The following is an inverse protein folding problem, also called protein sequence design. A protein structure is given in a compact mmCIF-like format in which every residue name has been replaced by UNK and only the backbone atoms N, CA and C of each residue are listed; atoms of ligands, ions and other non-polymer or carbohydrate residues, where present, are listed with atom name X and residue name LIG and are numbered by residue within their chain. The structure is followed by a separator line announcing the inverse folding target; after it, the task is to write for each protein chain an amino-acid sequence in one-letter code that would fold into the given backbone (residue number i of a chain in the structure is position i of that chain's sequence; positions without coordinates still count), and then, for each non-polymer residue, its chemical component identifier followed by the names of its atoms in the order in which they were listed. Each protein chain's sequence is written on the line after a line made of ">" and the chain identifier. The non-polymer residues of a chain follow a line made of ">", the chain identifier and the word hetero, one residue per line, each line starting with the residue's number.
data_IF_023030555780
#
_entry.id   IF_023030555780
#
_cell.length_a   1.000
_cell.length_b   1.000
_cell.length_c   1.000
_cell.angle_alpha   90.00
_cell.angle_beta   90.00
_cell.angle_gamma   90.00
#
_symmetry.space_group_name_H-M   'P 1'
#
loop_
_entity.id
_entity.type
_entity.pdbx_description
1 polymer ?
#
# COMPACT_ATOMS: atom_id res chain seq x y z
N UNK A 1 20.78 42.50 -36.14
CA UNK A 1 20.70 41.29 -36.65
C UNK A 1 20.45 40.57 -35.33
N UNK A 2 20.62 41.21 -34.10
CA UNK A 2 20.92 40.77 -32.42
C UNK A 2 19.54 40.10 -31.92
N UNK A 3 18.42 41.06 -32.44
CA UNK A 3 17.12 41.45 -31.88
C UNK A 3 16.45 40.04 -32.19
N UNK A 4 16.26 40.12 -33.57
CA UNK A 4 15.77 38.65 -33.94
C UNK A 4 16.26 37.48 -33.50
N UNK A 5 17.49 37.12 -32.65
CA UNK A 5 17.80 35.88 -31.79
C UNK A 5 17.70 36.11 -30.90
N UNK A 6 17.47 37.01 -30.23
CA UNK A 6 16.84 36.93 -28.71
C UNK A 6 15.38 36.56 -29.00
N UNK A 7 14.39 36.83 -29.70
CA UNK A 7 13.41 36.88 -29.92
C UNK A 7 13.10 35.12 -30.17
N UNK A 8 13.66 34.75 -31.19
CA UNK A 8 13.47 33.06 -31.58
C UNK A 8 14.35 32.10 -30.38
N UNK A 9 15.09 32.95 -29.37
CA UNK A 9 15.79 32.18 -28.26
C UNK A 9 14.70 32.32 -26.93
N UNK A 10 13.75 32.88 -27.16
CA UNK A 10 12.87 32.93 -25.78
C UNK A 10 11.55 32.16 -26.29
N UNK A 11 11.34 32.22 -27.75
CA UNK A 11 10.32 30.87 -28.44
C UNK A 11 11.05 29.75 -28.65
N UNK A 12 11.71 29.39 -28.58
CA UNK A 12 12.78 28.34 -28.23
C UNK A 12 12.84 27.71 -26.84
N UNK A 13 12.97 28.65 -25.71
CA UNK A 13 12.71 28.68 -24.64
C UNK A 13 11.40 27.62 -23.62
N UNK A 14 10.58 28.88 -24.26
CA UNK A 14 9.04 28.74 -24.25
C UNK A 14 8.55 27.09 -24.78
N UNK A 15 8.64 26.82 -25.80
CA UNK A 15 8.47 25.22 -26.50
C UNK A 15 9.13 24.75 -25.78
N UNK A 16 10.43 24.44 -25.03
CA UNK A 16 11.01 23.41 -24.51
C UNK A 16 10.65 23.35 -23.12
N UNK A 17 9.96 24.43 -22.82
CA UNK A 17 9.46 24.71 -21.24
C UNK A 17 7.80 24.02 -21.50
N UNK A 18 7.32 23.54 -21.89
CA UNK A 18 6.07 23.31 -22.76
C UNK A 18 6.09 21.36 -22.52
N UNK A 19 6.93 21.55 -23.61
CA UNK A 19 7.38 20.18 -23.57
C UNK A 19 7.77 19.66 -22.51
N UNK A 20 8.44 20.26 -21.09
CA UNK A 20 9.09 19.50 -19.81
C UNK A 20 7.78 19.13 -19.23
N UNK A 21 6.77 20.24 -19.41
CA UNK A 21 5.25 20.38 -18.59
C UNK A 21 4.64 19.12 -18.79
N UNK A 22 4.80 18.96 -20.46
CA UNK A 22 3.72 17.71 -20.86
C UNK A 22 4.40 16.40 -20.06
N UNK A 23 5.79 15.83 -20.44
CA UNK A 23 6.32 15.20 -19.88
C UNK A 23 5.82 14.86 -18.55
N UNK A 24 6.36 15.98 -17.78
CA UNK A 24 6.09 15.66 -16.62
C UNK A 24 4.57 15.27 -15.98
N UNK A 25 3.48 15.52 -16.40
CA UNK A 25 2.21 15.81 -16.30
C UNK A 25 1.72 13.96 -17.29
N UNK A 26 2.25 13.39 -18.49
CA UNK A 26 2.40 12.09 -18.57
C UNK A 26 2.61 11.58 -17.17
N UNK A 27 3.94 11.88 -17.25
CA UNK A 27 4.78 10.65 -15.98
C UNK A 27 4.05 10.33 -14.88
N UNK A 28 3.28 11.62 -14.88
CA UNK A 28 2.15 11.59 -12.96
C UNK A 28 0.95 11.15 -13.46
N UNK A 29 0.30 10.92 -14.73
CA UNK A 29 -0.48 9.79 -15.45
C UNK A 29 -0.59 8.71 -15.70
N UNK A 30 0.80 8.26 -16.00
CA UNK A 30 1.13 7.24 -16.12
C UNK A 30 1.81 6.26 -15.19
N UNK A 31 2.13 6.76 -14.00
CA UNK A 31 1.64 6.50 -12.68
C UNK A 31 0.86 6.16 -12.21
N UNK A 32 -0.06 7.24 -12.15
CA UNK A 32 -1.53 7.04 -11.55
C UNK A 32 -2.01 5.71 -12.34
N UNK A 33 -1.79 5.60 -13.63
CA UNK A 33 -2.55 4.70 -13.96
C UNK A 33 -2.27 2.90 -14.09
N UNK A 34 -0.71 2.99 -13.76
CA UNK A 34 -0.10 1.41 -13.53
C UNK A 34 -0.34 1.12 -11.99
N UNK A 35 -0.62 2.36 -11.10
CA UNK A 35 -0.85 1.75 -9.56
C UNK A 35 -2.65 2.24 -9.24
N UNK A 36 -3.51 2.66 -10.16
CA UNK A 36 -4.88 2.42 -9.83
C UNK A 36 -5.33 1.05 -9.10
N UNK A 37 -4.64 0.29 -9.69
CA UNK A 37 -4.82 -1.32 -9.48
C UNK A 37 -4.67 -1.62 -8.39
N UNK A 38 -3.86 -0.57 -7.49
CA UNK A 38 -3.54 -0.82 -6.49
C UNK A 38 -4.10 -0.76 -5.39
N UNK A 39 -4.12 -2.28 -4.02
CA UNK A 39 -5.15 -2.23 -3.35
C UNK A 39 -5.64 -1.21 -2.91
N UNK A 40 -7.11 -0.49 -2.74
CA UNK A 40 -7.67 0.73 -1.76
C UNK A 40 -7.13 -0.19 -0.14
N UNK A 41 -6.66 0.31 0.27
CA UNK A 41 -5.85 0.27 1.88
C UNK A 41 -6.57 1.31 2.70
N UNK A 42 -7.83 2.05 2.48
CA UNK A 42 -8.37 2.54 3.20
C UNK A 42 -9.12 1.72 4.27
N UNK A 43 -9.55 1.05 3.60
CA UNK A 43 -10.38 0.39 4.71
C UNK A 43 -9.84 -0.42 6.31
N UNK A 44 -8.54 -0.03 6.47
CA UNK A 44 -7.44 -0.85 7.48
C UNK A 44 -7.23 0.97 8.69
N UNK A 45 -8.91 1.06 8.83
CA UNK A 45 -8.30 2.89 9.70
C UNK A 45 -8.42 2.83 11.31
N UNK A 46 -9.08 1.57 11.37
CA UNK A 46 -9.40 1.61 13.05
C UNK A 46 -8.67 0.00 13.79
N UNK A 47 -8.11 1.33 15.28
CA UNK A 47 -7.59 0.07 15.84
C UNK A 47 -9.14 -1.01 16.71
N UNK A 48 -8.27 -1.91 16.70
CA UNK A 48 -9.29 -2.78 17.12
C UNK A 48 -10.30 -4.12 15.62
N UNK A 49 -9.83 -3.80 14.91
CA UNK A 49 -9.84 -4.48 13.37
C UNK A 49 -9.08 -5.78 13.50
N UNK A 50 -9.49 -6.60 13.10
CA UNK A 50 -9.00 -8.18 13.08
C UNK A 50 -8.53 -8.51 11.61
N UNK A 51 -7.15 -8.57 11.86
CA UNK A 51 -6.63 -9.15 10.15
C UNK A 51 -5.63 -10.49 10.13
N UNK A 52 -5.52 -11.17 9.40
CA UNK A 52 -4.59 -11.88 8.82
C UNK A 52 -3.27 -11.33 8.67
N UNK A 53 -1.85 -11.85 8.92
CA UNK A 53 -1.07 -11.20 8.59
C UNK A 53 -0.37 -12.74 7.71
N UNK A 54 0.34 -12.03 6.51
CA UNK A 54 0.96 -12.91 5.65
C UNK A 54 2.72 -12.78 6.31
N UNK A 55 2.67 -14.13 6.42
CA UNK A 55 4.26 -14.51 6.74
C UNK A 55 5.32 -14.14 5.36
N UNK A 56 6.22 -13.39 5.54
CA UNK A 56 7.12 -13.35 4.90
C UNK A 56 8.06 -14.57 4.19
N UNK A 57 8.24 -15.50 5.38
CA UNK A 57 9.03 -16.51 5.57
C UNK A 57 8.74 -17.49 4.91
N UNK A 58 7.43 -17.81 4.24
CA UNK A 58 6.54 -18.96 3.68
C UNK A 58 7.04 -18.27 2.16
N UNK A 59 7.24 -17.02 2.05
CA UNK A 59 7.34 -16.40 0.35
C UNK A 59 8.62 -17.29 -0.46
N UNK A 60 9.78 -17.13 0.63
CA UNK A 60 10.81 -17.92 0.29
C UNK A 60 10.94 -19.57 -0.11
N UNK A 61 10.19 -20.20 0.12
CA UNK A 61 10.26 -21.36 0.03
C UNK A 61 9.59 -21.96 -1.20
N UNK A 62 10.92 -22.38 -2.12
CA UNK A 62 10.60 -22.99 -3.41
C UNK A 62 9.99 -24.26 -3.00
N UNK A 63 8.39 -24.41 -3.46
CA UNK A 63 7.67 -25.68 -3.38
C UNK A 63 6.55 -25.41 -2.66
N UNK A 64 6.38 -24.44 -2.03
CA UNK A 64 5.17 -24.34 -1.16
C UNK A 64 4.08 -23.43 -2.08
N UNK A 65 3.55 -24.57 -3.18
CA UNK A 65 2.35 -23.75 -4.01
C UNK A 65 1.20 -24.82 -3.22
N UNK A 66 0.52 -23.75 -2.60
CA UNK A 66 -0.73 -23.77 -2.37
C UNK A 66 -0.45 -24.25 -0.15
N UNK A 67 0.15 -23.56 0.17
CA UNK A 67 0.50 -23.98 1.63
C UNK A 67 -0.27 -22.22 2.09
N UNK A 68 -0.60 -22.57 3.13
CA UNK A 68 -1.42 -21.06 3.82
C UNK A 68 -0.56 -20.41 4.21
N UNK A 69 -0.35 -19.03 3.84
CA UNK A 69 0.84 -18.34 3.90
C UNK A 69 0.05 -17.18 5.11
N UNK A 70 -1.23 -16.91 5.82
CA UNK A 70 -1.33 -16.07 6.36
C UNK A 70 -1.71 -16.60 7.90
N UNK A 71 -0.79 -16.02 8.96
CA UNK A 71 -1.37 -16.56 10.61
C UNK A 71 -2.35 -15.45 11.10
N UNK A 72 -3.06 -16.41 12.22
CA UNK A 72 -4.08 -16.11 12.83
C UNK A 72 -5.10 -14.50 12.54
N UNK A 73 -5.87 -14.46 13.57
CA UNK A 73 -6.29 -13.19 13.62
C UNK A 73 -5.55 -12.28 14.28
N UNK A 74 -4.93 -11.72 14.05
CA UNK A 74 -4.55 -10.25 14.94
C UNK A 74 -5.57 -9.33 14.93
N UNK A 75 -5.38 -8.36 15.91
CA UNK A 75 -5.71 -7.16 16.24
C UNK A 75 -4.85 -5.81 15.89
N UNK A 76 -5.75 -5.48 15.14
CA UNK A 76 -5.38 -3.84 14.77
C UNK A 76 -4.58 -3.37 16.41
N UNK A 77 -3.44 -2.88 16.45
CA UNK A 77 -3.38 -2.39 18.43
C UNK A 77 -3.04 -0.75 17.66
N UNK A 78 -1.88 -0.23 16.74
CA UNK A 78 -1.98 0.94 16.48
C UNK A 78 -1.31 1.66 15.15
N UNK A 79 -1.93 2.08 14.27
CA UNK A 79 -1.93 2.93 13.04
C UNK A 79 -0.18 3.68 13.76
N UNK A 80 0.72 3.22 12.57
CA UNK A 80 1.85 4.22 11.85
C UNK A 80 2.19 4.88 11.01
N UNK A 81 2.94 5.83 10.42
CA UNK A 81 2.94 6.02 9.38
C UNK A 81 3.33 5.14 8.43
N UNK A 82 3.17 5.55 7.11
CA UNK A 82 3.41 4.86 5.58
C UNK A 82 2.69 3.50 5.56
N UNK A 83 1.29 3.80 6.23
CA UNK A 83 0.51 2.52 5.93
C UNK A 83 1.48 1.03 7.14
N UNK A 84 1.80 1.30 7.63
CA UNK A 84 1.97 0.56 8.79
C UNK A 84 1.67 0.24 10.32
N UNK A 85 1.10 -0.79 10.60
CA UNK A 85 0.64 -1.34 12.02
C UNK A 85 1.08 -1.35 12.92
N UNK A 86 1.08 -1.71 14.24
CA UNK A 86 1.38 -2.57 15.36
C UNK A 86 0.05 -3.74 15.45
N UNK A 87 0.79 -4.60 15.99
CA UNK A 87 -0.24 -5.80 15.53
C UNK A 87 -0.13 -6.49 17.36
N UNK A 88 -1.23 -6.65 17.90
CA UNK A 88 -1.50 -7.46 19.01
C UNK A 88 -2.80 -9.03 18.82
N UNK A 89 -1.89 -9.63 19.60
CA UNK A 89 -2.72 -10.86 19.92
C UNK A 89 -3.46 -11.53 20.23
N UNK A 90 -4.77 -12.31 20.16
CA UNK A 90 -6.05 -12.10 20.78
C UNK A 90 -5.76 -12.25 22.00
N UNK A 91 -4.84 -12.82 22.54
CA UNK A 91 -4.15 -13.13 23.87
C UNK A 91 -3.57 -11.85 24.86
N UNK A 92 -3.69 -10.63 24.05
CA UNK A 92 -3.23 -9.06 24.22
C UNK A 92 -2.27 -9.09 24.10
N UNK A 93 -0.95 -9.85 23.58
CA UNK A 93 0.25 -9.77 23.75
C UNK A 93 0.94 -8.57 22.15
N UNK A 94 1.62 -8.02 22.40
CA UNK A 94 1.70 -7.14 21.34
C UNK A 94 3.12 -7.30 20.17
N UNK A 95 2.79 -7.75 19.60
CA UNK A 95 4.09 -7.74 18.66
C UNK A 95 4.85 -7.34 18.69
N UNK A 96 6.37 -7.28 18.37
CA UNK A 96 7.28 -6.29 18.57
C UNK A 96 7.53 -5.92 16.55
N UNK A 97 7.17 -4.71 16.79
CA UNK A 97 7.51 -4.05 15.49
C UNK A 97 6.62 -3.93 14.65
N UNK A 98 6.48 -3.16 13.69
CA UNK A 98 5.30 -2.63 12.58
C UNK A 98 5.27 -3.51 11.52
N UNK A 99 4.40 -3.91 10.73
CA UNK A 99 3.67 -4.57 10.00
C UNK A 99 3.19 -3.58 8.52
N UNK A 100 3.75 -3.81 7.60
CA UNK A 100 3.58 -2.82 6.39
C UNK A 100 1.69 -3.24 5.76
N UNK A 101 1.02 -2.51 5.36
CA UNK A 101 -0.37 -3.10 5.12
C UNK A 101 -0.71 -3.90 4.21
N UNK A 102 0.39 -4.14 2.96
CA UNK A 102 -0.01 -4.69 2.11
C UNK A 102 0.89 -6.54 2.70
N UNK A 103 1.00 -6.59 3.65
CA UNK A 103 1.43 -7.70 4.60
C UNK A 103 -0.17 -8.12 5.27
N UNK A 104 -0.94 -7.41 5.23
CA UNK A 104 -2.42 -7.93 6.04
C UNK A 104 -3.11 -7.76 4.97
N UNK A 105 -4.85 -8.40 5.63
CA UNK A 105 -6.04 -9.02 5.09
C UNK A 105 -6.98 -8.73 6.29
N UNK A 106 -8.21 -8.37 5.78
CA UNK A 106 -8.72 -8.48 7.35
C UNK A 106 -9.57 -9.55 7.23
N UNK A 107 -10.20 -9.64 8.77
CA UNK A 107 -10.17 -11.11 8.98
C UNK A 107 -11.91 -10.62 9.32
N UNK A 108 -12.67 -11.66 8.09
CA UNK A 108 -14.26 -11.17 7.96
C UNK A 108 -14.99 -12.93 9.03
N UNK A 109 -15.85 -12.35 10.42
CA UNK A 109 -16.23 -13.45 11.31
C UNK A 109 -17.61 -13.78 10.43
N UNK A 110 -17.33 -14.82 10.06
CA UNK A 110 -18.67 -15.88 9.43
C UNK A 110 -19.83 -15.86 10.68
N UNK A 111 -20.62 -15.56 10.21
CA UNK A 111 -21.83 -15.57 11.63
C UNK A 111 -22.29 -17.18 12.02
N UNK A 112 -22.13 -17.84 10.79
CA UNK A 112 -23.05 -19.53 10.45
C UNK A 112 -22.02 -20.08 11.53
N UNK A 113 -20.74 -20.12 12.29
CA UNK A 113 -19.96 -20.68 12.87
C UNK A 113 -19.61 -20.40 14.02
N UNK A 114 -20.08 -19.12 14.82
CA UNK A 114 -20.14 -18.79 16.40
C UNK A 114 -20.62 -19.98 17.57
N UNK A 115 -20.32 -20.65 17.44
CA UNK A 115 -21.00 -21.15 19.27
C UNK A 115 -19.91 -21.12 20.33
N UNK A 116 -19.72 -19.82 20.93
CA UNK A 116 -18.95 -20.56 22.04
C UNK A 116 -20.44 -21.16 22.69
N UNK A 117 -20.31 -22.50 23.02
CA UNK A 117 -20.76 -23.38 24.35
C UNK A 117 -20.11 -22.70 25.14
N UNK A 118 -20.80 -21.68 25.94
CA UNK A 118 -20.84 -21.47 27.78
C UNK A 118 -20.44 -22.52 28.16
#
# INVERSE_FOLDING_TARGET
>A
MRARQIERRDASLEQAHERLRASRKRAIEDQAKRHHHQFDFSDYQEEGMYVWLRESRLDEIKGGKGEWTYAGPYIIHEKRANDSFVLRELSGAILKGHVNIRRLRLFYFRPDHQTLHS
#
